data_IF_493782387241
#
_entry.id   IF_493782387241
#
_cell.length_a   1.000
_cell.length_b   1.000
_cell.length_c   1.000
_cell.angle_alpha   90.00
_cell.angle_beta   90.00
_cell.angle_gamma   90.00
#
_symmetry.space_group_name_H-M   'P 1'
#
loop_
_entity.id
_entity.type
_entity.pdbx_description
1 polymer ?
#
# COMPACT_ATOMS: atom_id res chain seq x y z
N UNK A 1 25.98 5.58 17.14
CA UNK A 1 26.81 5.51 16.04
C UNK A 1 25.98 6.57 15.12
N UNK A 2 26.12 8.11 14.81
CA UNK A 2 25.25 8.29 13.89
C UNK A 2 26.05 7.90 12.51
N UNK A 3 24.83 7.35 11.73
CA UNK A 3 24.51 7.15 10.52
C UNK A 3 24.99 8.34 9.56
N UNK A 4 26.07 7.90 8.80
CA UNK A 4 26.00 9.33 7.61
C UNK A 4 25.67 8.96 6.12
N UNK A 5 24.85 10.04 5.98
CA UNK A 5 24.13 9.92 4.80
C UNK A 5 24.78 8.85 3.05
N UNK A 6 25.80 9.86 3.10
CA UNK A 6 26.96 9.37 2.50
C UNK A 6 26.72 7.53 2.49
N UNK A 7 26.73 6.91 3.29
CA UNK A 7 26.86 5.41 3.37
C UNK A 7 25.63 4.56 2.34
N UNK A 8 24.55 6.01 2.12
CA UNK A 8 23.57 5.40 1.12
C UNK A 8 23.45 5.86 -0.03
N UNK A 9 24.37 6.27 -0.62
CA UNK A 9 24.35 6.69 -1.94
C UNK A 9 23.60 8.12 -2.26
N UNK A 10 23.39 8.87 -1.36
CA UNK A 10 23.30 10.08 -1.31
C UNK A 10 24.11 10.87 -0.31
N UNK A 11 24.01 11.91 -0.25
CA UNK A 11 24.36 13.19 0.95
C UNK A 11 23.85 14.34 1.03
N UNK A 12 23.59 14.92 2.33
CA UNK A 12 23.26 16.44 2.23
C UNK A 12 24.58 18.13 1.89
N UNK A 13 24.02 18.82 1.17
CA UNK A 13 24.68 19.84 1.43
C UNK A 13 24.10 21.08 1.41
N UNK A 14 23.95 21.11 2.65
CA UNK A 14 23.33 22.52 3.34
C UNK A 14 21.77 22.09 2.75
N UNK A 15 20.83 22.63 2.21
CA UNK A 15 19.53 22.79 1.87
C UNK A 15 19.34 22.33 0.31
N UNK A 16 20.50 22.02 0.04
CA UNK A 16 20.94 21.07 -1.24
C UNK A 16 20.60 18.91 -0.92
N UNK A 17 20.16 18.35 -1.79
CA UNK A 17 20.26 16.83 -1.95
C UNK A 17 21.11 16.74 -3.28
N UNK A 18 21.90 15.73 -2.51
CA UNK A 18 22.76 15.12 -3.77
C UNK A 18 22.64 13.64 -3.64
N UNK A 19 22.51 13.03 -4.80
CA UNK A 19 23.00 11.59 -4.89
C UNK A 19 24.36 11.17 -5.52
N UNK A 20 24.91 10.53 -4.58
CA UNK A 20 26.39 10.23 -4.87
C UNK A 20 26.74 9.14 -4.98
N UNK A 21 27.93 8.71 -5.90
CA UNK A 21 28.53 7.06 -5.84
C UNK A 21 29.62 7.51 -6.19
N UNK A 22 30.53 6.80 -4.96
CA UNK A 22 31.88 7.00 -4.84
C UNK A 22 32.82 5.21 -5.50
N UNK A 23 33.58 5.27 -6.30
CA UNK A 23 34.06 3.99 -7.08
C UNK A 23 35.10 3.31 -5.67
N UNK A 24 34.79 3.62 -4.26
CA UNK A 24 35.48 3.23 -3.42
C UNK A 24 34.13 2.56 -2.80
N UNK A 25 32.82 2.67 -3.08
CA UNK A 25 31.63 1.97 -2.30
C UNK A 25 31.64 1.23 -3.01
N UNK A 26 31.46 1.06 -4.80
CA UNK A 26 30.60 1.01 -5.86
C UNK A 26 32.07 0.75 -6.57
N UNK A 27 32.90 -0.27 -6.87
CA UNK A 27 34.23 0.16 -7.68
C UNK A 27 33.16 -0.39 -8.84
N UNK A 28 32.42 -1.06 -9.41
CA UNK A 28 32.00 -1.19 -10.75
C UNK A 28 31.63 0.12 -11.73
N UNK A 29 31.53 1.14 -10.67
CA UNK A 29 30.44 2.18 -11.58
C UNK A 29 32.09 2.82 -12.32
N UNK A 30 33.29 2.63 -12.58
CA UNK A 30 34.02 3.20 -13.49
C UNK A 30 34.01 2.78 -14.52
N UNK A 31 33.36 1.28 -15.18
CA UNK A 31 33.40 1.03 -15.65
C UNK A 31 31.82 1.72 -16.94
N UNK A 32 30.88 2.45 -16.24
CA UNK A 32 30.02 2.90 -17.27
C UNK A 32 30.22 4.27 -17.23
N UNK A 33 29.67 5.45 -18.64
CA UNK A 33 29.63 6.38 -18.61
C UNK A 33 28.17 7.28 -19.08
N UNK A 34 27.24 6.34 -18.57
CA UNK A 34 25.61 6.86 -18.04
C UNK A 34 25.41 6.18 -17.31
N UNK A 35 24.73 6.66 -16.20
CA UNK A 35 24.17 6.45 -14.44
C UNK A 35 22.84 7.34 -14.33
N UNK A 36 22.03 6.48 -14.05
CA UNK A 36 21.04 7.14 -13.51
C UNK A 36 20.52 7.01 -12.25
N UNK A 37 19.42 7.43 -11.98
CA UNK A 37 18.63 7.48 -10.87
C UNK A 37 17.17 7.35 -11.23
N UNK A 38 16.22 6.56 -10.70
CA UNK A 38 15.04 6.26 -10.54
C UNK A 38 14.44 5.63 -8.84
N UNK A 39 13.13 6.29 -9.04
CA UNK A 39 12.61 6.43 -7.48
C UNK A 39 11.36 6.62 -7.48
N UNK A 40 10.42 6.47 -6.15
CA UNK A 40 9.29 6.87 -6.05
C UNK A 40 8.85 8.39 -6.32
N UNK A 41 10.32 9.23 -6.83
CA UNK A 41 10.11 10.82 -6.90
C UNK A 41 9.40 11.19 -8.31
N UNK A 42 10.20 9.87 -9.02
CA UNK A 42 9.91 10.04 -10.83
C UNK A 42 9.23 8.63 -11.32
N UNK A 43 8.24 8.27 -10.87
CA UNK A 43 7.90 7.42 -11.02
C UNK A 43 8.25 5.91 -11.86
N UNK A 44 9.27 5.84 -11.10
CA UNK A 44 10.62 4.60 -10.96
C UNK A 44 10.36 4.56 -12.88
N UNK A 45 10.58 5.62 -13.29
CA UNK A 45 11.20 5.79 -14.65
C UNK A 45 12.25 5.35 -14.99
N UNK A 46 12.43 4.06 -16.09
CA UNK A 46 13.76 3.74 -16.19
C UNK A 46 14.21 4.04 -18.05
N UNK A 47 14.07 4.58 -18.17
CA UNK A 47 14.81 6.08 -19.60
C UNK A 47 15.75 6.56 -19.32
N UNK A 48 16.36 7.37 -20.07
CA UNK A 48 17.69 8.39 -20.57
C UNK A 48 16.77 9.39 -20.55
N UNK A 49 16.34 9.58 -19.14
CA UNK A 49 15.81 10.95 -18.74
C UNK A 49 16.99 11.82 -17.91
N UNK A 50 17.86 13.15 -18.72
CA UNK A 50 18.37 13.84 -18.77
C UNK A 50 18.56 14.53 -17.22
N UNK A 51 17.37 14.75 -16.89
CA UNK A 51 17.39 15.06 -15.55
C UNK A 51 17.31 13.95 -14.08
N UNK A 52 17.76 13.00 -14.28
CA UNK A 52 18.24 12.06 -13.31
C UNK A 52 18.98 11.65 -14.00
N UNK A 53 19.89 11.99 -15.00
CA UNK A 53 21.62 11.42 -15.17
C UNK A 53 22.46 12.15 -13.91
N UNK A 54 23.31 10.83 -13.66
CA UNK A 54 24.23 11.52 -12.95
C UNK A 54 25.50 12.02 -13.63
N UNK A 55 26.15 13.15 -13.19
CA UNK A 55 27.36 13.63 -13.92
C UNK A 55 28.57 13.00 -13.39
N UNK A 56 29.70 12.35 -14.00
CA UNK A 56 30.61 11.48 -13.72
C UNK A 56 31.57 12.46 -13.23
N UNK A 57 32.29 12.81 -12.56
CA UNK A 57 34.09 13.44 -12.48
C UNK A 57 34.53 12.55 -11.68
N UNK A 58 36.39 13.04 -11.78
CA UNK A 58 37.13 12.36 -11.15
C UNK A 58 38.06 13.39 -10.14
N UNK A 59 37.54 13.13 -8.87
CA UNK A 59 38.11 13.53 -7.58
C UNK A 59 39.33 13.36 -6.78
N UNK A 60 40.52 13.44 -7.17
CA UNK A 60 41.58 13.42 -6.44
C UNK A 60 42.29 11.82 -7.01
N UNK A 61 41.80 11.44 -8.69
CA UNK A 61 41.94 10.25 -9.22
C UNK A 61 40.75 9.34 -8.96
N UNK A 62 39.98 9.51 -8.91
CA UNK A 62 38.66 8.73 -8.06
C UNK A 62 37.58 8.92 -9.29
N UNK A 63 36.73 8.43 -9.55
CA UNK A 63 35.40 8.31 -10.18
C UNK A 63 35.00 8.76 -9.25
N UNK A 64 33.49 9.67 -9.26
CA UNK A 64 32.67 9.71 -8.77
C UNK A 64 31.47 10.28 -9.75
N UNK A 65 30.22 10.09 -9.87
CA UNK A 65 28.95 10.58 -10.41
C UNK A 65 28.11 11.25 -9.27
N UNK A 66 27.75 11.91 -9.52
CA UNK A 66 26.89 13.12 -8.87
C UNK A 66 25.71 13.85 -9.29
N UNK A 67 24.11 13.98 -8.95
CA UNK A 67 23.33 14.89 -9.61
C UNK A 67 22.56 15.38 -8.32
N UNK A 68 22.71 16.67 -7.91
CA UNK A 68 22.13 17.74 -7.03
C UNK A 68 20.36 17.92 -7.43
N UNK A 69 19.54 17.69 -6.85
CA UNK A 69 17.96 17.89 -6.23
C UNK A 69 17.94 18.84 -5.51
N UNK A 70 16.32 19.47 -5.81
CA UNK A 70 16.30 19.96 -4.39
C UNK A 70 15.09 19.26 -3.97
N UNK A 71 15.22 19.21 -2.04
CA UNK A 71 14.78 18.41 -1.55
C UNK A 71 13.31 18.01 -1.37
N UNK A 72 12.76 19.01 -1.96
CA UNK A 72 11.34 19.01 -2.38
C UNK A 72 11.06 17.82 -3.35
N UNK A 73 12.01 17.80 -4.65
CA UNK A 73 11.53 16.96 -5.80
C UNK A 73 12.17 15.27 -5.46
N UNK A 74 12.99 15.42 -4.48
CA UNK A 74 12.65 13.84 -4.29
C UNK A 74 12.01 13.56 -2.59
N UNK A 75 10.90 13.84 -2.57
CA UNK A 75 9.99 13.85 -1.30
C UNK A 75 9.31 12.62 -0.87
N UNK A 76 8.97 12.62 -2.52
CA UNK A 76 7.91 11.39 -2.82
C UNK A 76 7.76 10.07 -2.03
N UNK A 77 6.89 9.68 -1.05
CA UNK A 77 7.38 8.36 -0.49
C UNK A 77 7.12 7.25 -1.08
N UNK A 78 8.02 6.37 -1.06
CA UNK A 78 7.89 4.63 -1.49
C UNK A 78 6.99 4.10 -0.17
N UNK A 79 6.97 2.77 -0.92
CA UNK A 79 6.57 1.82 0.16
C UNK A 79 6.68 1.77 1.49
N UNK A 80 8.10 2.23 1.89
CA UNK A 80 7.94 2.05 3.21
C UNK A 80 7.87 3.29 4.16
N UNK A 81 7.18 4.01 2.97
CA UNK A 81 6.59 5.37 3.69
C UNK A 81 7.75 6.62 3.93
N UNK A 82 9.01 6.40 3.38
CA UNK A 82 10.23 7.56 2.76
C UNK A 82 10.50 7.08 1.57
N UNK A 83 10.88 8.31 0.89
CA UNK A 83 11.41 7.89 -0.77
C UNK A 83 12.27 6.93 -0.94
N UNK A 84 12.05 6.27 -2.12
CA UNK A 84 12.59 5.29 -2.47
C UNK A 84 13.59 5.22 -3.80
N UNK A 85 14.81 4.88 -4.06
CA UNK A 85 15.37 4.66 -5.23
C UNK A 85 16.62 3.84 -5.41
N UNK A 86 16.70 3.94 -7.19
CA UNK A 86 17.71 2.75 -7.76
C UNK A 86 19.02 3.55 -8.53
N UNK A 87 19.87 3.21 -8.46
CA UNK A 87 20.51 3.48 -9.46
C UNK A 87 20.92 2.62 -10.48
N UNK A 88 20.79 2.80 -11.96
CA UNK A 88 21.33 2.18 -13.19
C UNK A 88 22.02 3.04 -13.98
N UNK A 89 22.17 1.87 -15.16
CA UNK A 89 23.45 2.19 -15.98
C UNK A 89 22.21 1.33 -17.77
N UNK A 90 22.34 1.87 -18.73
CA UNK A 90 21.68 1.62 -19.99
C UNK A 90 22.86 0.46 -19.88
N UNK A 91 22.07 -1.00 -20.41
CA UNK A 91 22.80 -1.55 -21.53
C UNK A 91 22.38 -1.43 -23.08
N UNK A 92 23.08 -2.39 -23.80
CA UNK A 92 22.78 -2.53 -24.96
C UNK A 92 21.14 -3.13 -25.35
N UNK A 93 20.78 -4.09 -24.41
CA UNK A 93 19.74 -4.20 -24.36
C UNK A 93 18.83 -4.36 -23.05
N UNK A 94 19.47 -4.19 -22.15
CA UNK A 94 19.07 -4.51 -20.66
C UNK A 94 18.99 -2.99 -20.03
N UNK A 95 18.31 -3.12 -18.40
CA UNK A 95 18.47 -2.57 -17.60
C UNK A 95 19.77 -3.06 -16.76
N UNK A 96 20.77 -2.27 -16.16
CA UNK A 96 21.85 -2.66 -15.02
C UNK A 96 21.67 -2.27 -14.15
N UNK A 97 21.07 -2.36 -12.80
CA UNK A 97 20.58 -2.39 -11.74
C UNK A 97 22.46 -1.98 -11.00
N UNK A 98 23.02 -0.81 -10.63
CA UNK A 98 24.03 -0.74 -9.90
C UNK A 98 23.50 -1.67 -8.35
N UNK A 99 24.72 -2.25 -7.77
CA UNK A 99 24.41 -3.26 -6.73
C UNK A 99 25.11 -2.33 -5.92
N UNK A 100 24.19 -2.85 -4.67
CA UNK A 100 24.06 -2.02 -3.52
C UNK A 100 25.05 -2.33 -2.63
N UNK A 101 25.43 -1.08 -1.41
CA UNK A 101 26.20 -1.85 -0.08
C UNK A 101 25.26 -2.14 1.10
N UNK A 102 25.39 -3.51 1.46
CA UNK A 102 24.62 -3.81 2.56
C UNK A 102 23.98 -2.80 4.02
N UNK A 103 24.44 -1.73 3.47
CA UNK A 103 23.51 -0.39 4.52
C UNK A 103 22.16 0.31 4.11
N UNK A 104 21.73 -0.36 2.70
CA UNK A 104 20.52 -0.46 2.01
C UNK A 104 19.51 -1.21 3.20
N UNK A 105 18.30 -0.19 3.89
CA UNK A 105 17.28 -0.82 4.59
C UNK A 105 16.34 -0.97 4.10
N UNK A 106 16.04 -1.04 2.57
CA UNK A 106 14.59 -1.58 2.45
C UNK A 106 14.81 -3.20 1.71
N UNK A 107 13.57 -4.04 2.15
CA UNK A 107 13.38 -5.02 2.18
C UNK A 107 12.70 -5.51 1.29
N UNK A 108 12.22 -4.45 0.42
CA UNK A 108 11.40 -4.64 -0.38
C UNK A 108 12.18 -4.43 -1.99
N UNK A 109 13.39 -5.73 -1.85
CA UNK A 109 13.52 -5.99 -3.30
C UNK A 109 14.77 -4.91 -3.60
N UNK A 110 16.12 -4.49 -2.68
CA UNK A 110 16.60 -3.57 -3.56
C UNK A 110 16.50 -2.01 -3.64
N UNK A 111 15.75 -1.58 -3.02
CA UNK A 111 15.90 0.03 -2.67
C UNK A 111 16.07 0.19 -2.11
N UNK A 112 16.87 1.29 -2.24
CA UNK A 112 17.85 2.92 -0.72
C UNK A 112 16.41 3.20 -0.95
N UNK A 113 16.52 3.74 0.34
CA UNK A 113 15.77 4.75 1.40
C UNK A 113 16.47 6.05 1.87
N UNK A 114 15.68 7.21 0.98
CA UNK A 114 15.93 8.62 1.66
C UNK A 114 15.32 9.10 2.81
N UNK A 115 16.27 9.21 3.70
CA UNK A 115 16.27 9.87 5.36
C UNK A 115 16.63 11.33 5.64
N UNK A 116 15.95 12.25 5.76
CA UNK A 116 15.78 13.26 5.99
C UNK A 116 16.45 13.50 7.40
N UNK A 117 16.99 15.01 7.36
CA UNK A 117 17.92 15.15 8.75
C UNK A 117 16.55 15.07 10.04
N UNK A 118 15.48 15.57 9.65
CA UNK A 118 14.21 15.05 10.24
C UNK A 118 14.37 14.08 11.20
N UNK A 119 14.21 13.05 9.86
CA UNK A 119 13.94 11.51 10.38
C UNK A 119 14.88 10.99 11.10
N UNK A 120 14.84 10.73 12.78
CA UNK A 120 15.71 10.08 13.57
C UNK A 120 16.34 8.73 13.25
N UNK A 121 16.99 8.15 14.11
CA UNK A 121 17.76 7.25 13.84
C UNK A 121 16.12 5.90 14.76
N UNK A 122 15.57 6.42 15.35
CA UNK A 122 14.25 5.56 16.13
C UNK A 122 13.06 5.22 14.92
N UNK A 123 12.75 6.52 13.92
CA UNK A 123 12.37 5.95 12.40
C UNK A 123 13.09 4.71 12.06
N UNK A 124 14.23 5.02 11.99
CA UNK A 124 14.80 4.02 10.79
C UNK A 124 15.06 2.55 11.48
N UNK A 125 15.18 2.42 12.88
CA UNK A 125 15.11 1.61 13.31
C UNK A 125 13.94 0.75 13.48
N UNK A 126 12.73 1.68 13.72
CA UNK A 126 11.50 0.75 13.22
C UNK A 126 11.36 0.49 11.81
N UNK A 127 11.96 1.49 10.84
CA UNK A 127 12.01 0.50 9.60
C UNK A 127 12.36 -0.78 9.73
N UNK A 128 13.97 -1.15 9.90
CA UNK A 128 14.35 -2.25 10.60
C UNK A 128 14.09 -3.13 11.19
N UNK A 129 13.35 -2.99 12.25
CA UNK A 129 12.45 -4.41 13.01
C UNK A 129 11.21 -4.46 12.23
N UNK A 130 10.21 -3.38 11.52
CA UNK A 130 8.99 -3.40 10.65
C UNK A 130 9.56 -4.37 9.46
N UNK A 131 10.76 -4.63 8.91
CA UNK A 131 11.27 -5.34 8.03
C UNK A 131 11.08 -6.34 8.63
N UNK A 132 11.16 -7.11 9.85
CA UNK A 132 10.77 -8.38 10.25
C UNK A 132 9.22 -9.25 10.43
N UNK A 133 8.65 -8.59 9.70
CA UNK A 133 7.15 -8.84 10.01
C UNK A 133 6.80 -9.78 9.24
N UNK A 134 7.77 -10.72 8.72
CA UNK A 134 6.78 -12.17 8.15
C UNK A 134 6.87 -12.84 9.07
N UNK A 135 5.73 -13.70 9.33
CA UNK A 135 5.03 -14.52 10.13
C UNK A 135 5.05 -15.60 9.39
N UNK A 136 5.49 -17.01 10.22
CA UNK A 136 5.43 -18.56 9.85
C UNK A 136 4.03 -18.65 10.42
N UNK A 137 3.21 -19.50 9.99
CA UNK A 137 1.98 -19.99 10.82
C UNK A 137 1.89 -20.63 12.29
N UNK A 138 2.76 -21.06 12.64
CA UNK A 138 2.92 -21.39 14.41
C UNK A 138 3.04 -19.96 14.65
N UNK A 139 3.37 -18.70 14.27
CA UNK A 139 3.44 -17.18 15.24
C UNK A 139 1.91 -16.91 15.26
N UNK A 140 1.39 -17.53 14.53
CA UNK A 140 -0.61 -17.27 15.08
C UNK A 140 -0.95 -17.85 15.59
N UNK A 141 -1.76 -17.80 16.36
CA UNK A 141 -2.67 -18.35 17.47
C UNK A 141 -4.07 -18.67 16.73
N UNK A 142 -4.24 -19.59 16.46
CA UNK A 142 -5.26 -19.90 15.14
C UNK A 142 -6.22 -20.60 16.11
N UNK A 143 -6.78 -20.19 17.21
CA UNK A 143 -7.72 -20.88 18.75
C UNK A 143 -8.29 -19.10 18.52
N UNK A 144 -7.43 -18.11 18.87
CA UNK A 144 -8.26 -16.98 19.18
C UNK A 144 -8.62 -16.18 17.55
N UNK A 145 -9.96 -15.71 17.37
CA UNK A 145 -10.33 -15.12 16.11
C UNK A 145 -9.80 -13.88 15.71
N UNK A 146 -9.10 -13.21 16.59
CA UNK A 146 -8.12 -11.89 16.01
C UNK A 146 -6.97 -12.32 15.37
N UNK A 147 -6.60 -13.22 15.88
CA UNK A 147 -5.27 -13.95 15.25
C UNK A 147 -5.41 -14.28 13.66
N UNK A 148 -6.75 -15.15 13.56
CA UNK A 148 -7.08 -15.59 12.55
C UNK A 148 -7.39 -14.16 11.26
N UNK A 149 -8.31 -13.45 11.96
CA UNK A 149 -8.22 -12.65 10.95
C UNK A 149 -7.61 -11.69 10.78
N UNK A 150 -6.20 -11.28 11.34
CA UNK A 150 -4.90 -10.73 11.19
C UNK A 150 -4.37 -12.03 9.99
N UNK A 151 -4.34 -13.36 10.49
CA UNK A 151 -3.85 -13.95 9.28
C UNK A 151 -4.59 -13.60 7.63
N UNK A 152 -5.87 -13.55 7.88
CA UNK A 152 -6.24 -13.44 6.34
C UNK A 152 -6.87 -12.17 5.95
N UNK A 153 -6.14 -11.19 6.94
CA UNK A 153 -6.29 -9.59 6.70
C UNK A 153 -7.42 -9.22 6.51
N UNK A 154 -8.98 -10.11 7.02
CA UNK A 154 -10.07 -9.52 7.61
C UNK A 154 -10.46 -8.56 8.44
N UNK A 155 -11.20 -7.46 7.88
CA UNK A 155 -11.75 -6.87 9.07
C UNK A 155 -12.62 -6.15 8.22
N UNK A 156 -13.41 -5.39 9.20
CA UNK A 156 -14.77 -4.36 8.97
C UNK A 156 -13.55 -2.67 8.42
N UNK A 157 -14.30 -2.19 7.30
CA UNK A 157 -14.09 -0.73 6.80
C UNK A 157 -13.87 0.14 8.13
N UNK A 158 -13.48 0.90 8.88
CA UNK A 158 -13.47 1.87 9.83
C UNK A 158 -14.75 2.99 9.33
N UNK A 159 -15.69 3.64 10.03
CA UNK A 159 -16.67 3.81 10.04
C UNK A 159 -17.98 2.99 8.41
N UNK A 160 -17.62 1.95 8.50
CA UNK A 160 -18.87 1.01 8.10
C UNK A 160 -18.79 0.51 8.70
N UNK A 161 -20.29 -0.32 8.24
CA UNK A 161 -20.99 -1.93 9.11
C UNK A 161 -21.24 -2.95 8.08
N UNK A 162 -20.65 -2.56 6.88
CA UNK A 162 -21.25 -3.48 5.78
C UNK A 162 -20.46 -3.57 4.66
N UNK A 163 -19.35 -2.96 4.60
CA UNK A 163 -17.99 -3.25 3.97
C UNK A 163 -16.57 -3.93 4.95
N UNK A 164 -16.20 -5.08 4.26
CA UNK A 164 -15.41 -5.68 4.62
C UNK A 164 -14.32 -5.65 3.73
N UNK A 165 -13.09 -5.53 4.38
CA UNK A 165 -11.55 -5.83 3.47
C UNK A 165 -11.07 -7.13 3.92
N UNK A 166 -9.97 -7.77 2.81
CA UNK A 166 -9.34 -8.67 3.42
C UNK A 166 -8.24 -9.37 2.26
N UNK A 167 -8.11 -10.56 2.43
CA UNK A 167 -7.15 -10.86 1.03
C UNK A 167 -7.13 -11.35 0.39
N UNK A 168 -7.00 -11.60 -0.81
CA UNK A 168 -7.34 -12.69 -2.07
C UNK A 168 -8.34 -14.29 -1.36
N UNK A 169 -9.36 -14.52 -2.41
CA UNK A 169 -10.23 -15.23 -1.62
C UNK A 169 -9.49 -16.98 -1.83
N UNK A 170 -8.89 -16.82 -2.81
CA UNK A 170 -8.23 -18.93 -3.42
C UNK A 170 -7.04 -18.14 -4.03
N UNK A 171 -6.58 -16.74 -4.85
CA UNK A 171 -5.05 -16.98 -5.57
C UNK A 171 -4.03 -16.65 -4.86
N UNK A 172 -3.02 -17.21 -4.40
CA UNK A 172 -1.85 -17.55 -3.99
C UNK A 172 -1.16 -16.29 -4.42
N UNK A 173 -0.42 -15.97 -3.54
CA UNK A 173 0.76 -14.42 -3.83
C UNK A 173 1.87 -14.59 -3.27
N UNK A 174 2.06 -15.60 -2.58
CA UNK A 174 3.34 -16.49 -2.10
C UNK A 174 3.42 -17.70 -2.52
N UNK A 175 4.86 -18.70 -2.11
CA UNK A 175 4.84 -19.82 -2.32
C UNK A 175 4.81 -20.88 -1.31
N UNK A 176 4.70 -19.97 -0.08
CA UNK A 176 4.53 -20.74 1.36
C UNK A 176 2.81 -21.03 0.92
N UNK A 177 2.98 -22.60 0.97
CA UNK A 177 1.66 -23.37 0.29
C UNK A 177 0.75 -23.62 1.92
N UNK A 178 1.21 -23.53 2.94
CA UNK A 178 0.48 -23.77 4.05
C UNK A 178 -0.07 -22.53 5.01
N UNK A 179 0.74 -21.05 4.71
CA UNK A 179 0.07 -20.61 5.46
C UNK A 179 -0.80 -19.78 4.40
N UNK A 180 -0.59 -19.78 3.22
CA UNK A 180 -1.48 -19.37 2.05
C UNK A 180 -2.58 -20.25 2.06
N UNK A 181 -3.11 -21.47 2.54
CA UNK A 181 -3.94 -22.29 2.36
C UNK A 181 -4.87 -22.40 3.81
N UNK A 182 -4.17 -21.66 4.62
CA UNK A 182 -4.85 -21.34 6.04
C UNK A 182 -5.43 -20.09 5.91
N UNK A 183 -4.95 -18.86 5.07
CA UNK A 183 -5.61 -17.77 5.02
C UNK A 183 -6.39 -17.70 4.00
N UNK A 184 -6.66 -18.90 3.00
CA UNK A 184 -8.21 -18.90 2.52
C UNK A 184 -8.99 -20.25 3.19
N UNK A 185 -8.68 -20.69 3.88
CA UNK A 185 -9.54 -20.89 5.01
C UNK A 185 -10.33 -20.40 6.06
N UNK A 186 -9.51 -19.26 6.24
CA UNK A 186 -10.29 -18.06 7.15
C UNK A 186 -10.71 -17.11 6.36
N UNK A 187 -10.56 -17.04 5.13
CA UNK A 187 -11.89 -15.71 4.29
C UNK A 187 -12.85 -16.81 3.76
N UNK A 188 -12.75 -18.01 3.42
CA UNK A 188 -13.90 -18.77 3.26
C UNK A 188 -14.77 -18.65 4.42
N UNK A 189 -13.95 -19.34 5.71
CA UNK A 189 -15.05 -18.89 7.15
C UNK A 189 -16.10 -17.66 7.31
N UNK A 190 -15.05 -16.39 6.86
CA UNK A 190 -15.46 -15.39 6.48
C UNK A 190 -16.85 -15.16 5.76
N UNK A 191 -16.64 -15.85 4.46
CA UNK A 191 -17.92 -15.46 3.67
C UNK A 191 -18.95 -16.45 4.19
N UNK A 192 -18.89 -17.69 4.89
CA UNK A 192 -19.95 -18.16 5.56
C UNK A 192 -20.27 -17.51 6.74
N UNK A 193 -19.71 -17.25 7.41
CA UNK A 193 -20.13 -16.32 8.86
C UNK A 193 -20.70 -14.61 8.57
N UNK A 194 -20.59 -14.28 7.73
CA UNK A 194 -20.73 -12.38 7.40
C UNK A 194 -21.46 -12.74 6.17
N UNK A 195 -21.84 -13.79 5.60
CA UNK A 195 -22.36 -14.16 3.86
C UNK A 195 -22.39 -12.45 3.03
N UNK A 196 -21.40 -12.62 2.81
CA UNK A 196 -21.09 -11.05 1.63
C UNK A 196 -21.87 -11.90 0.48
N UNK A 197 -22.55 -11.20 0.06
CA UNK A 197 -23.70 -10.77 -1.00
C UNK A 197 -22.64 -10.18 -2.40
N UNK A 198 -22.02 -9.23 -2.25
CA UNK A 198 -20.82 -9.01 -3.30
C UNK A 198 -19.75 -8.41 -3.00
N UNK A 199 -18.82 -8.80 -4.25
CA UNK A 199 -17.37 -8.66 -3.80
C UNK A 199 -16.73 -7.86 -4.90
N UNK A 200 -15.94 -7.06 -4.79
CA UNK A 200 -15.00 -5.70 -5.19
C UNK A 200 -13.55 -6.36 -5.56
N UNK A 201 -13.21 -6.62 -6.55
CA UNK A 201 -12.25 -6.80 -6.81
C UNK A 201 -11.26 -5.79 -7.75
N UNK A 202 -10.31 -5.19 -6.89
CA UNK A 202 -9.23 -4.01 -7.23
C UNK A 202 -7.74 -4.63 -7.90
N UNK A 203 -7.84 -5.99 -8.26
CA UNK A 203 -6.67 -6.39 -9.02
C UNK A 203 -6.73 -7.09 -10.53
N UNK A 204 -7.90 -6.68 -10.77
CA UNK A 204 -8.22 -7.17 -12.67
C UNK A 204 -9.41 -7.55 -13.06
N UNK A 205 -9.73 -7.33 -14.39
CA UNK A 205 -10.37 -7.83 -14.75
C UNK A 205 -10.75 -9.75 -14.83
N UNK A 206 -11.92 -10.12 -14.52
CA UNK A 206 -12.54 -11.72 -14.92
C UNK A 206 -11.91 -12.58 -15.63
N UNK A 207 -11.39 -12.37 -16.70
CA UNK A 207 -9.84 -12.89 -17.99
C UNK A 207 -8.85 -12.60 -17.71
N UNK A 208 -8.62 -11.18 -16.73
CA UNK A 208 -6.86 -11.55 -16.21
C UNK A 208 -6.54 -12.79 -15.70
N UNK A 209 -5.08 -12.49 -15.62
CA UNK A 209 -4.19 -13.80 -14.98
C UNK A 209 -4.34 -14.15 -13.85
N UNK A 210 -5.48 -12.98 -12.77
CA UNK A 210 -5.96 -13.16 -11.50
C UNK A 210 -6.51 -14.13 -11.37
N UNK A 211 -7.71 -14.50 -11.94
CA UNK A 211 -8.49 -15.60 -12.13
C UNK A 211 -8.45 -16.60 -13.42
N UNK A 212 -7.77 -16.84 -14.08
CA UNK A 212 -7.50 -17.54 -15.21
C UNK A 212 -6.61 -19.02 -14.44
N UNK A 213 -7.19 -20.17 -14.62
CA UNK A 213 -6.71 -21.31 -14.53
C UNK A 213 -6.87 -21.73 -12.85
N UNK A 214 -7.61 -21.31 -11.93
CA UNK A 214 -8.00 -21.35 -10.82
C UNK A 214 -9.44 -21.71 -10.76
N UNK A 215 -9.84 -23.01 -10.52
CA UNK A 215 -11.35 -22.61 -10.06
C UNK A 215 -11.87 -22.16 -9.05
N UNK A 216 -12.95 -20.72 -9.18
CA UNK A 216 -13.11 -20.41 -7.99
C UNK A 216 -14.00 -21.24 -7.13
N UNK A 217 -13.66 -20.72 -5.83
CA UNK A 217 -14.95 -21.52 -4.75
C UNK A 217 -16.47 -21.52 -5.20
N UNK A 218 -16.34 -22.06 -4.63
CA UNK A 218 -18.36 -22.53 -4.95
C UNK A 218 -18.98 -21.54 -4.28
N UNK A 219 -18.90 -20.59 -3.24
CA UNK A 219 -19.01 -19.58 -2.53
C UNK A 219 -19.46 -18.15 -3.59
N UNK A 220 -18.05 -18.01 -4.15
CA UNK A 220 -17.72 -16.86 -5.44
C UNK A 220 -18.66 -16.53 -6.63
N UNK A 221 -18.83 -18.29 -6.78
CA UNK A 221 -19.42 -18.99 -8.27
C UNK A 221 -20.91 -18.18 -7.94
N UNK A 222 -21.36 -18.70 -6.48
CA UNK A 222 -22.98 -17.89 -6.45
C UNK A 222 -22.66 -16.67 -6.82
N UNK A 223 -22.04 -15.80 -6.03
CA UNK A 223 -21.89 -14.19 -5.65
C UNK A 223 -22.09 -13.47 -7.51
N UNK A 224 -21.36 -14.62 -8.40
CA UNK A 224 -20.60 -14.11 -9.76
C UNK A 224 -21.99 -14.42 -10.56
N UNK A 225 -22.60 -15.80 -10.42
CA UNK A 225 -24.33 -15.95 -10.89
C UNK A 225 -25.16 -14.64 -10.84
N UNK A 226 -24.85 -14.37 -9.78
CA UNK A 226 -26.10 -13.30 -9.54
C UNK A 226 -25.55 -11.84 -10.00
N UNK A 227 -24.31 -11.46 -10.37
CA UNK A 227 -24.25 -10.62 -11.20
C UNK A 227 -23.53 -9.62 -10.26
N UNK A 228 -22.86 -10.15 -8.86
CA UNK A 228 -22.57 -9.23 -7.85
C UNK A 228 -21.15 -9.26 -7.32
N UNK A 229 -20.40 -9.09 -8.50
CA UNK A 229 -19.18 -9.30 -8.04
C UNK A 229 -18.47 -8.11 -9.70
N UNK A 230 -18.32 -6.84 -8.76
CA UNK A 230 -17.14 -5.72 -9.71
C UNK A 230 -15.85 -6.22 -9.75
N UNK A 231 -15.27 -5.69 -11.39
CA UNK A 231 -14.00 -6.43 -11.55
C UNK A 231 -13.46 -4.99 -11.86
N UNK A 232 -12.23 -4.14 -11.37
CA UNK A 232 -11.54 -2.95 -11.49
C UNK A 232 -10.25 -3.46 -11.71
N UNK A 233 -9.27 -2.53 -12.57
CA UNK A 233 -8.04 -2.88 -12.26
C UNK A 233 -7.73 -1.68 -12.34
N UNK A 234 -6.70 -1.39 -10.99
CA UNK A 234 -5.67 -0.87 -10.51
C UNK A 234 -4.53 -0.88 -10.19
N UNK A 235 -3.34 -0.14 -10.78
CA UNK A 235 -1.97 -0.57 -10.53
C UNK A 235 -1.67 0.34 -9.18
N UNK A 236 -0.47 0.11 -8.63
CA UNK A 236 0.43 0.75 -7.58
C UNK A 236 0.81 2.18 -7.92
N UNK A 237 0.95 2.82 -9.15
CA UNK A 237 1.12 4.06 -9.62
C UNK A 237 -0.38 5.03 -9.39
N UNK A 238 -1.14 4.23 -10.22
CA UNK A 238 -2.01 5.10 -9.90
C UNK A 238 -3.12 5.17 -8.68
N UNK A 239 -3.13 4.24 -7.56
CA UNK A 239 -3.48 4.66 -6.24
C UNK A 239 -2.95 5.82 -5.55
N UNK A 240 -1.49 5.45 -5.51
CA UNK A 240 -0.18 6.55 -4.52
C UNK A 240 -0.08 7.78 -5.54
N UNK A 241 0.42 7.56 -7.09
CA UNK A 241 1.18 8.97 -7.58
C UNK A 241 -0.19 9.12 -8.64
N UNK A 242 -1.11 8.79 -8.85
CA UNK A 242 -2.02 9.47 -9.87
C UNK A 242 -3.15 9.33 -9.24
N UNK A 243 -3.42 9.15 -7.90
CA UNK A 243 -4.22 9.38 -7.28
C UNK A 243 -5.67 10.79 -7.32
N UNK A 244 -4.80 11.82 -7.97
CA UNK A 244 -5.11 13.32 -8.05
C UNK A 244 -5.86 12.76 -9.99
N UNK A 245 -5.49 11.64 -10.48
CA UNK A 245 -6.23 11.65 -11.75
C UNK A 245 -7.68 11.29 -12.41
N UNK A 246 -7.81 11.95 -13.33
CA UNK A 246 -9.57 11.48 -13.68
C UNK A 246 -9.39 9.71 -13.98
N UNK A 247 -8.34 9.42 -14.28
CA UNK A 247 -8.72 7.26 -14.15
C UNK A 247 -8.85 7.26 -12.94
N UNK A 248 -8.33 7.45 -11.74
CA UNK A 248 -8.80 7.39 -10.37
C UNK A 248 -9.95 7.48 -10.10
N UNK A 249 -10.33 8.44 -10.37
CA UNK A 249 -11.76 9.31 -9.87
C UNK A 249 -12.60 8.54 -10.86
N UNK A 250 -12.40 8.06 -11.85
CA UNK A 250 -13.26 7.58 -12.51
C UNK A 250 -13.62 5.82 -11.83
N UNK A 251 -12.45 5.16 -11.77
CA UNK A 251 -12.58 4.37 -10.87
C UNK A 251 -13.18 4.16 -9.46
N UNK A 252 -13.35 4.98 -8.74
CA UNK A 252 -13.61 5.36 -7.64
C UNK A 252 -15.58 5.54 -7.91
N UNK A 253 -16.06 6.10 -8.69
CA UNK A 253 -17.28 6.34 -9.43
C UNK A 253 -17.74 4.85 -9.82
N UNK A 254 -17.36 3.83 -10.80
CA UNK A 254 -17.56 2.84 -10.54
C UNK A 254 -17.91 2.19 -9.68
N UNK A 255 -17.16 1.80 -8.44
CA UNK A 255 -16.71 0.96 -7.33
C UNK A 255 -18.37 1.39 -6.24
N UNK A 256 -18.57 3.08 -6.23
CA UNK A 256 -19.39 3.59 -5.15
C UNK A 256 -20.46 3.28 -6.75
N UNK A 257 -21.03 3.23 -7.50
CA UNK A 257 -22.13 3.17 -7.90
C UNK A 257 -22.54 1.61 -8.47
N UNK A 258 -21.61 0.53 -7.73
CA UNK A 258 -21.82 -0.91 -8.23
C UNK A 258 -22.09 -0.96 -6.58
N UNK A 259 -21.68 -0.39 -4.90
CA UNK A 259 -21.86 -0.30 -3.87
C UNK A 259 -23.60 0.42 -3.74
N UNK A 260 -23.64 1.07 -4.38
CA UNK A 260 -24.94 1.92 -4.61
C UNK A 260 -25.97 1.01 -4.69
N UNK A 261 -25.55 0.08 -6.44
CA UNK A 261 -26.81 -0.26 -6.85
C UNK A 261 -27.08 -2.22 -6.79
N UNK A 262 -26.17 -2.68 -5.66
CA UNK A 262 -26.09 -4.18 -5.36
C UNK A 262 -25.90 -4.30 -3.62
N UNK A 263 -26.49 -5.77 -3.45
CA UNK A 263 -26.87 -6.07 -1.84
C UNK A 263 -25.37 -6.19 -1.43
N UNK A 264 -25.13 -5.58 0.40
CA UNK A 264 -24.57 -5.66 0.93
C UNK A 264 -24.80 -6.92 1.72
N UNK A 265 -23.93 -7.55 2.77
CA UNK A 265 -22.54 -6.67 3.06
C UNK A 265 -21.54 -6.95 1.47
N UNK A 266 -20.41 -6.50 1.82
CA UNK A 266 -19.59 -6.22 0.89
C UNK A 266 -18.02 -6.60 1.10
N UNK A 267 -17.38 -7.62 -0.09
CA UNK A 267 -16.14 -7.45 -0.01
C UNK A 267 -15.31 -7.31 -0.73
N UNK A 268 -14.16 -6.43 -0.34
CA UNK A 268 -12.95 -5.72 -1.21
C UNK A 268 -11.74 -6.19 -1.34
N UNK A 269 -11.37 -6.83 -2.48
CA UNK A 269 -9.72 -7.28 -1.56
C UNK A 269 -8.93 -7.00 -3.38
N UNK A 270 -7.83 -6.94 -3.29
CA UNK A 270 -6.72 -6.87 -4.60
C UNK A 270 -6.24 -8.71 -3.99
N UNK A 271 -4.46 -8.48 -4.24
CA UNK A 271 -4.08 -9.69 -4.03
C UNK A 271 -3.76 -9.83 -2.65
N UNK A 272 -2.93 -9.24 -2.13
CA UNK A 272 -3.16 -9.11 -0.18
C UNK A 272 -3.65 -8.27 0.81
N UNK A 273 -4.51 -7.70 -0.39
CA UNK A 273 -5.46 -6.70 0.68
C UNK A 273 -4.40 -5.64 1.22
N UNK A 274 -3.70 -5.13 0.80
CA UNK A 274 -2.69 -4.49 1.10
C UNK A 274 -2.64 -3.19 0.78
N UNK A 275 -2.32 -2.55 -0.52
CA UNK A 275 -2.10 -0.95 -1.28
C UNK A 275 -3.33 -1.05 -1.95
N UNK A 276 -4.03 -1.17 -3.08
CA UNK A 276 -5.31 -0.84 -3.85
C UNK A 276 -6.60 -1.05 -2.86
N UNK A 277 -6.57 -2.26 -2.12
CA UNK A 277 -7.65 -2.42 -0.86
C UNK A 277 -7.43 -1.20 0.18
N UNK A 278 -6.52 -0.77 0.34
CA UNK A 278 -6.32 0.46 1.46
C UNK A 278 -6.59 1.88 0.97
N UNK A 279 -6.00 2.03 -0.32
CA UNK A 279 -6.10 3.25 -0.27
C UNK A 279 -7.86 3.74 -0.82
N UNK A 280 -8.58 2.59 -1.33
CA UNK A 280 -10.09 2.39 -1.66
C UNK A 280 -10.91 2.76 -0.57
N UNK A 281 -10.21 1.14 0.32
CA UNK A 281 -10.92 1.39 2.00
C UNK A 281 -11.16 2.41 2.63
N UNK A 282 -9.55 3.60 2.38
CA UNK A 282 -9.45 5.06 3.55
C UNK A 282 -10.58 6.01 2.50
N UNK A 283 -10.76 5.97 1.44
CA UNK A 283 -11.21 7.07 0.49
C UNK A 283 -12.97 6.70 1.29
N UNK A 284 -13.45 5.14 0.97
CA UNK A 284 -14.89 4.93 2.03
C UNK A 284 -14.88 5.15 3.28
N UNK A 285 -13.64 4.54 3.74
CA UNK A 285 -13.95 5.47 5.35
C UNK A 285 -14.05 6.43 5.99
N UNK A 286 -13.51 7.99 5.00
CA UNK A 286 -13.48 8.85 5.05
C UNK A 286 -14.71 9.63 4.99
N UNK A 287 -15.08 9.11 3.57
CA UNK A 287 -16.92 9.64 3.23
C UNK A 287 -17.97 9.22 4.60
N UNK A 288 -18.11 8.13 5.26
CA UNK A 288 -17.96 7.78 6.36
C UNK A 288 -18.10 8.10 7.75
N UNK A 289 -17.11 9.11 7.59
CA UNK A 289 -16.71 9.82 9.15
C UNK A 289 -15.87 8.96 9.58
N UNK A 290 -15.11 8.05 9.25
CA UNK A 290 -14.27 7.59 10.24
C UNK A 290 -12.75 8.54 9.88
N UNK A 291 -11.82 9.03 11.52
CA UNK A 291 -11.19 9.53 11.52
C UNK A 291 -9.87 9.24 11.22
N UNK A 292 -8.86 10.44 10.84
CA UNK A 292 -7.40 9.71 10.25
C UNK A 292 -7.08 8.84 11.03
N UNK A 293 -7.07 8.88 12.44
CA UNK A 293 -6.45 8.18 13.01
C UNK A 293 -6.74 6.40 13.02
N UNK A 294 -7.94 6.38 12.86
CA UNK A 294 -8.26 4.92 12.94
C UNK A 294 -8.43 4.00 11.62
N UNK A 295 -8.75 5.34 10.14
CA UNK A 295 -8.08 4.99 8.99
C UNK A 295 -6.51 4.41 8.80
N UNK A 296 -5.40 5.53 9.15
CA UNK A 296 -4.26 5.03 9.35
C UNK A 296 -3.83 3.31 10.43
N UNK A 297 -4.75 3.62 11.24
CA UNK A 297 -4.62 2.59 12.55
C UNK A 297 -5.17 1.10 11.42
N UNK A 298 -6.12 1.23 10.34
CA UNK A 298 -6.23 -0.06 9.50
C UNK A 298 -4.96 -0.19 8.46
N UNK A 299 -4.85 0.66 7.66
CA UNK A 299 -3.97 0.95 7.04
C UNK A 299 -2.56 -0.46 7.53
N UNK A 300 -2.18 0.41 8.45
CA UNK A 300 -0.97 -0.52 9.15
C UNK A 300 -1.13 -1.52 9.59
N UNK A 301 -2.64 -2.69 9.96
CA UNK A 301 -2.95 -3.34 10.65
C UNK A 301 -2.53 -4.68 9.41
N UNK A 302 -2.54 -4.13 8.01
CA UNK A 302 -2.10 -5.31 7.12
C UNK A 302 -0.58 -6.23 7.79
N UNK A 303 0.49 -5.12 7.88
CA UNK A 303 1.90 -5.48 8.50
C UNK A 303 1.77 -6.43 9.29
N UNK A 304 0.61 -6.65 9.96
CA UNK A 304 0.14 -7.82 11.12
C UNK A 304 0.02 -9.10 10.62
N UNK A 305 -0.49 -8.57 9.12
CA UNK A 305 -0.57 -9.96 8.60
C UNK A 305 0.27 -10.80 8.44
N UNK A 306 1.43 -10.62 8.61
CA UNK A 306 2.65 -11.60 8.46
C UNK A 306 3.05 -11.54 6.95
N UNK A 307 2.42 -10.66 6.05
CA UNK A 307 2.64 -10.80 4.48
C UNK A 307 4.66 -10.36 3.78
N UNK A 308 4.90 -10.07 5.23
CA UNK A 308 6.22 -9.25 4.92
C UNK A 308 6.30 -8.11 3.79
N UNK A 309 5.34 -7.48 3.68
CA UNK A 309 5.33 -5.73 3.22
C UNK A 309 4.59 -4.95 4.35
N UNK A 310 6.07 -4.44 4.22
CA UNK A 310 5.93 -3.14 5.27
C UNK A 310 5.02 -1.86 4.14
N UNK A 311 3.90 -0.89 5.14
CA UNK A 311 3.69 -0.04 4.64
C UNK A 311 3.08 1.17 6.00
N UNK A 312 3.74 2.11 5.53
CA UNK A 312 4.12 3.03 6.71
C UNK A 312 2.96 4.12 6.27
N UNK A 313 1.85 4.69 7.09
CA UNK A 313 1.07 5.87 6.85
C UNK A 313 1.30 6.55 6.09
N UNK A 314 2.63 7.54 5.72
CA UNK A 314 2.84 8.12 5.14
C UNK A 314 2.55 8.32 3.54
N UNK A 315 2.49 7.05 3.00
CA UNK A 315 2.05 6.75 1.78
C UNK A 315 0.72 6.70 1.43
N UNK A 316 -0.20 6.76 2.30
CA UNK A 316 -1.27 7.06 2.65
C UNK A 316 -2.01 7.96 2.25
N UNK A 317 -1.32 8.93 3.41
CA UNK A 317 -1.64 10.32 3.94
C UNK A 317 -0.75 11.14 2.27
N UNK A 318 -0.15 10.94 1.73
CA UNK A 318 0.67 10.91 0.21
C UNK A 318 -0.45 11.36 -1.03
N UNK A 319 -1.16 9.80 -0.65
CA UNK A 319 -2.24 9.30 -1.64
C UNK A 319 -3.26 10.21 -1.37
N UNK A 320 -4.15 10.43 -0.30
CA UNK A 320 -5.13 11.33 0.24
C UNK A 320 -4.78 12.69 -0.33
N UNK A 321 -3.75 13.46 0.04
CA UNK A 321 -3.60 14.30 -0.15
C UNK A 321 -3.40 15.05 -1.20
N UNK A 322 -3.01 13.89 -1.84
CA UNK A 322 -2.79 14.44 -3.47
C UNK A 322 -3.98 14.44 -4.20
N UNK A 323 -5.25 13.47 -3.91
CA UNK A 323 -6.16 13.73 -4.08
C UNK A 323 -7.24 14.93 -3.60
N UNK A 324 -6.82 15.24 -2.54
CA UNK A 324 -7.47 16.21 -1.86
C UNK A 324 -7.06 18.05 -1.62
N UNK A 325 -5.85 17.84 -2.14
CA UNK A 325 -4.42 18.82 -2.07
C UNK A 325 -4.53 19.50 -0.36
N UNK A 326 -5.26 18.39 0.72
CA UNK A 326 -4.99 18.88 1.92
C UNK A 326 -4.60 17.38 2.51
N UNK A 327 -3.87 17.44 3.82
CA UNK A 327 -2.83 16.76 4.68
C UNK A 327 -4.57 16.17 5.94
N UNK A 328 -4.84 15.13 5.44
CA UNK A 328 -5.76 14.32 5.86
C UNK A 328 -5.60 14.51 7.81
N UNK A 329 -3.82 14.04 7.95
CA UNK A 329 -3.97 14.01 9.42
C UNK A 329 -3.93 15.70 9.90
N UNK A 330 -4.55 16.59 9.46
CA UNK A 330 -4.53 17.85 9.93
C UNK A 330 -5.79 18.59 9.48
N UNK A 331 -6.77 17.46 9.12
CA UNK A 331 -7.96 17.52 8.68
C UNK A 331 -8.97 17.43 9.72
N UNK A 332 -9.54 18.62 10.40
CA UNK A 332 -10.34 18.43 10.98
C UNK A 332 -12.35 17.82 10.94
N UNK A 333 -12.60 17.73 9.85
CA UNK A 333 -13.18 17.40 9.31
C UNK A 333 -13.14 16.44 8.13
N UNK A 334 -12.57 15.46 7.82
CA UNK A 334 -12.44 14.25 6.96
C UNK A 334 -13.14 14.18 5.89
N UNK A 335 -14.52 13.75 6.40
CA UNK A 335 -15.95 13.48 5.73
C UNK A 335 -15.88 14.29 4.46
N UNK A 336 -16.06 15.83 5.04
CA UNK A 336 -16.07 16.86 4.59
C UNK A 336 -15.12 17.19 3.20
N UNK A 337 -13.91 17.23 3.72
CA UNK A 337 -12.95 17.30 2.85
C UNK A 337 -13.10 16.27 1.40
N UNK A 338 -13.34 15.07 1.63
CA UNK A 338 -13.71 13.71 0.84
C UNK A 338 -14.84 14.11 -0.20
N UNK A 339 -15.81 14.68 0.61
CA UNK A 339 -16.60 14.63 -0.05
C UNK A 339 -17.13 15.78 -0.89
N UNK A 340 -16.25 17.10 -0.42
CA UNK A 340 -15.87 17.81 -1.86
C UNK A 340 -14.66 17.78 -2.88
N UNK A 341 -13.66 16.40 -2.59
CA UNK A 341 -13.20 15.93 -3.58
C UNK A 341 -14.42 14.90 -4.88
N UNK A 342 -14.71 14.35 -4.33
CA UNK A 342 -16.03 13.72 -4.92
C UNK A 342 -17.29 14.58 -5.87
N UNK A 343 -17.43 15.64 -5.26
CA UNK A 343 -18.10 16.16 -6.30
C UNK A 343 -17.23 17.24 -7.05
N UNK A 344 -16.13 18.05 -6.82
CA UNK A 344 -15.40 18.47 -7.67
C UNK A 344 -15.03 17.50 -8.84
N UNK A 345 -14.38 16.30 -8.72
CA UNK A 345 -14.25 15.47 -9.65
C UNK A 345 -14.92 14.48 -10.74
N UNK A 346 -16.54 14.73 -10.06
CA UNK A 346 -17.72 14.57 -10.77
C UNK A 346 -17.73 12.90 -10.24
N UNK A 347 -17.09 12.49 -9.27
CA UNK A 347 -17.25 11.13 -8.75
C UNK A 347 -18.59 10.07 -8.56
N UNK A 348 -19.16 11.64 -7.63
CA UNK A 348 -20.71 11.27 -7.36
C UNK A 348 -21.23 12.26 -6.91
N UNK A 349 -22.35 13.02 -7.29
CA UNK A 349 -23.16 13.86 -6.78
C UNK A 349 -23.29 13.71 -5.15
N UNK A 350 -23.87 14.84 -4.61
CA UNK A 350 -24.10 15.00 -3.56
C UNK A 350 -25.26 14.15 -2.86
N UNK A 351 -26.59 13.61 -3.46
CA UNK A 351 -27.42 12.84 -3.45
C UNK A 351 -26.74 11.06 -3.48
N UNK A 352 -25.88 11.04 -4.38
CA UNK A 352 -25.24 9.50 -4.16
C UNK A 352 -24.29 9.33 -3.13
N UNK A 353 -23.98 10.55 -3.14
CA UNK A 353 -22.97 10.39 -1.72
C UNK A 353 -24.17 9.85 -0.14
N UNK A 354 -25.00 10.36 -0.06
CA UNK A 354 -25.93 10.10 0.99
C UNK A 354 -26.40 8.64 0.36
N UNK A 355 -26.47 8.50 -0.42
CA UNK A 355 -27.05 6.66 -0.71
C UNK A 355 -25.88 6.12 -0.75
N UNK A 356 -24.69 6.26 -1.04
CA UNK A 356 -23.18 5.61 -0.44
C UNK A 356 -23.27 5.69 1.19
N UNK A 357 -23.22 6.34 1.65
CA UNK A 357 -23.21 6.59 3.04
C UNK A 357 -23.91 5.77 3.83
N UNK A 358 -25.19 6.20 3.45
CA UNK A 358 -26.28 4.82 4.08
C UNK A 358 -26.32 3.49 3.78
N UNK A 359 -26.15 3.23 2.41
CA UNK A 359 -25.32 1.74 2.01
C UNK A 359 -24.39 1.35 3.04
N UNK A 360 -23.31 1.98 3.31
CA UNK A 360 -22.08 1.35 3.62
C UNK A 360 -22.34 1.39 5.53
N UNK A 361 -23.04 2.08 5.62
CA UNK A 361 -23.50 2.53 7.64
C UNK A 361 -24.65 1.69 7.90
N UNK A 362 -25.36 0.85 6.78
CA UNK A 362 -26.67 0.24 7.40
C UNK A 362 -25.82 -1.38 7.89
N UNK A 363 -26.46 -1.46 9.38
CA UNK A 363 -26.46 -2.70 9.61
C UNK A 363 -27.11 -4.42 8.90
N UNK A 364 -25.80 -5.16 8.46
CA UNK A 364 -26.50 -6.34 8.20
C UNK A 364 -27.47 -6.99 8.80
N UNK A 365 -29.18 -7.32 8.36
CA UNK A 365 -30.04 -7.76 8.63
C UNK A 365 -29.85 -9.01 9.41
N UNK A 366 -28.58 -9.72 9.74
CA UNK A 366 -28.20 -11.02 10.68
C UNK A 366 -27.96 -10.22 11.84
N UNK A 367 -28.36 -11.06 12.69
CA UNK A 367 -27.84 -10.89 14.36
C UNK A 367 -26.66 -10.25 14.63
N UNK A 368 -26.49 -9.15 15.53
CA UNK A 368 -24.86 -8.77 16.18
C UNK A 368 -24.14 -9.57 16.66
N UNK A 369 -24.70 -10.81 17.42
CA UNK A 369 -24.16 -11.56 18.27
C UNK A 369 -22.74 -11.90 17.84
N UNK A 370 -22.14 -12.51 16.61
CA UNK A 370 -21.27 -13.29 16.12
C UNK A 370 -20.18 -12.06 15.30
N UNK A 371 -20.79 -10.89 15.54
CA UNK A 371 -19.15 -10.39 14.46
C UNK A 371 -18.61 -10.31 15.92
N UNK A 372 -17.22 -10.48 15.16
CA UNK A 372 -15.31 -10.26 16.16
C UNK A 372 -16.04 -9.22 16.81
N UNK A 373 -15.85 -9.66 17.92
CA UNK A 373 -15.74 -8.32 19.28
C UNK A 373 -15.00 -7.63 19.20
N UNK A 374 -15.02 -6.06 18.69
CA UNK A 374 -13.74 -5.26 18.08
C UNK A 374 -12.91 -4.75 19.50
N UNK A 375 -13.46 -5.11 20.39
CA UNK A 375 -12.69 -5.35 21.82
C UNK A 375 -11.77 -6.04 22.06
N UNK A 376 -12.24 -7.43 21.77
CA UNK A 376 -11.25 -8.45 21.74
C UNK A 376 -10.08 -8.01 21.16
N UNK A 377 -9.93 -7.85 19.45
CA UNK A 377 -8.92 -7.08 19.28
C UNK A 377 -7.64 -6.72 19.60
N UNK A 378 -7.95 -6.37 21.09
CA UNK A 378 -7.26 -5.14 21.62
C UNK A 378 -6.67 -6.34 22.76
N UNK A 379 -7.10 -7.30 23.02
CA UNK A 379 -6.55 -8.31 24.48
C UNK A 379 -5.51 -8.91 23.44
N UNK A 380 -5.49 -9.23 21.99
CA UNK A 380 -4.50 -10.35 21.55
C UNK A 380 -2.81 -9.48 21.33
N UNK A 381 -2.59 -8.07 21.01
CA UNK A 381 -2.45 -7.26 21.01
C UNK A 381 -1.14 -6.92 22.15
N UNK A 382 -2.05 -6.71 23.33
CA UNK A 382 -1.51 -6.71 24.79
C UNK A 382 -0.44 -8.27 24.91
N UNK A 383 -0.92 -9.25 24.39
CA UNK A 383 0.26 -10.38 24.47
C UNK A 383 1.67 -10.68 23.69
N UNK A 384 1.49 -10.04 22.64
CA UNK A 384 2.35 -10.15 21.45
C UNK A 384 3.53 -8.81 21.97
N UNK A 385 3.01 -8.18 23.18
CA UNK A 385 4.26 -7.05 23.61
C UNK A 385 4.88 -7.18 24.36
N UNK A 386 4.95 -8.46 25.17
CA UNK A 386 5.36 -9.49 26.51
C UNK A 386 6.70 -10.16 25.63
N UNK A 387 7.20 -10.42 24.61
CA UNK A 387 8.33 -11.54 24.54
C UNK A 387 9.28 -10.54 23.47
#
# INVERSE_FOLDING_TARGET
MKIKNSDFGYRFNGEDFEFFLDEKDYPEIVEYENIFVTGSFNDWRKSADSAWKLTKKIVKGKCVFVLSKSRASVSVPGNSGYPEFKFFALGKDDIIYIPFCDKSYNRFGFNKVILFDDDDIEAFASLKQLSFCQKNLDEFDLECPACRAELSNIRLVPGTRSLFRGYHPFKKSFNSSELEEMRFKYVEKAFSLYGFKSCIVLSGHEVSSDWQGEEAPAYLDEIKKNGNVLWTSMDYELIYYHSDSAQFANQLHSICNFIISHPGPFYIHCRVGGDRTSVVSAVLAAICGAAWKDIARDYYKTVLSGIGDYRDEKLLRYSIQKMTGFDPSCSKDLAHLMQSYFIKEKVLSASEIGLLIEKLTMAPKKKETDFFNFQEMHICAKRSAKI
#
